data_IF_816395111075
#
_entry.id   IF_816395111075
#
_cell.length_a   1.000
_cell.length_b   1.000
_cell.length_c   1.000
_cell.angle_alpha   90.00
_cell.angle_beta   90.00
_cell.angle_gamma   90.00
#
_symmetry.space_group_name_H-M   'P 1'
#
loop_
_entity.id
_entity.type
_entity.pdbx_description
1 polymer ?
2 non-polymer ?
3 non-polymer ?
4 water ?
#
# COMPACT_ATOMS: atom_id res chain seq x y z
N UNK A 1 -3.36 -8.61 -11.89
CA UNK A 1 -3.30 -7.12 -11.87
C UNK A 1 -2.77 -6.60 -10.52
N UNK A 2 -2.28 -5.36 -10.50
CA UNK A 2 -1.74 -4.76 -9.28
C UNK A 2 -2.73 -4.85 -8.13
N UNK A 3 -4.03 -4.89 -8.45
CA UNK A 3 -5.07 -4.98 -7.43
C UNK A 3 -4.96 -6.35 -6.79
N UNK A 4 -4.74 -7.37 -7.61
CA UNK A 4 -4.59 -8.74 -7.14
C UNK A 4 -3.25 -8.91 -6.41
N UNK A 5 -2.19 -8.33 -6.97
CA UNK A 5 -0.89 -8.41 -6.32
C UNK A 5 -1.03 -7.85 -4.90
N UNK A 6 -1.78 -6.76 -4.79
CA UNK A 6 -2.03 -6.05 -3.54
C UNK A 6 -2.80 -6.92 -2.54
N UNK A 7 -3.74 -7.68 -3.06
CA UNK A 7 -4.58 -8.56 -2.27
C UNK A 7 -3.82 -9.82 -1.88
N UNK A 8 -2.87 -10.22 -2.72
CA UNK A 8 -2.07 -11.41 -2.47
C UNK A 8 -1.08 -11.18 -1.34
N UNK A 9 -0.59 -9.95 -1.23
CA UNK A 9 0.36 -9.60 -0.18
C UNK A 9 -0.32 -9.67 1.18
N UNK A 10 -1.55 -9.19 1.25
CA UNK A 10 -2.29 -9.23 2.50
C UNK A 10 -2.63 -10.66 2.89
N UNK A 11 -2.99 -11.47 1.90
CA UNK A 11 -3.35 -12.87 2.13
C UNK A 11 -2.18 -13.75 2.53
N UNK A 12 -1.07 -13.62 1.82
CA UNK A 12 0.11 -14.45 2.08
C UNK A 12 1.01 -13.92 3.18
N UNK A 13 1.31 -12.63 3.13
CA UNK A 13 2.20 -12.02 4.10
C UNK A 13 1.44 -11.55 5.33
N UNK A 14 0.12 -11.40 5.17
CA UNK A 14 -0.76 -10.95 6.25
C UNK A 14 -0.32 -9.58 6.76
N UNK A 15 -0.06 -8.69 5.82
CA UNK A 15 0.34 -7.33 6.13
C UNK A 15 -0.12 -6.40 5.01
N UNK A 16 -0.06 -5.11 5.27
CA UNK A 16 -0.47 -4.12 4.29
C UNK A 16 0.69 -3.84 3.37
N UNK A 17 0.50 -4.12 2.08
CA UNK A 17 1.56 -3.87 1.11
C UNK A 17 1.74 -2.39 0.81
N UNK A 18 0.66 -1.64 0.90
CA UNK A 18 0.73 -0.21 0.62
C UNK A 18 1.48 0.58 1.68
N UNK A 19 1.36 0.13 2.93
CA UNK A 19 1.94 0.98 3.97
C UNK A 19 3.25 0.38 4.50
N UNK A 20 3.64 -0.75 3.92
CA UNK A 20 4.88 -1.44 4.36
C UNK A 20 5.85 -1.73 3.21
N UNK A 21 5.36 -1.77 1.97
CA UNK A 21 6.24 -2.13 0.83
C UNK A 21 6.14 -1.21 -0.41
N UNK A 22 5.50 -0.07 -0.29
CA UNK A 22 5.36 0.85 -1.45
C UNK A 22 6.46 1.93 -1.45
N UNK A 23 7.44 1.96 -0.57
CA UNK A 23 8.52 2.94 -0.58
C UNK A 23 9.72 2.39 0.18
N UNK A 24 9.98 1.11 0.00
CA UNK A 24 11.05 0.43 0.71
C UNK A 24 12.28 0.17 -0.14
N UNK A 25 13.45 0.46 0.41
CA UNK A 25 14.70 0.23 -0.30
C UNK A 25 14.83 0.90 -1.65
N UNK A 26 15.49 0.22 -2.58
CA UNK A 26 15.69 0.77 -3.91
C UNK A 26 14.73 0.27 -4.99
N UNK A 27 14.01 -0.81 -4.70
CA UNK A 27 13.10 -1.39 -5.69
C UNK A 27 11.66 -1.56 -5.25
N UNK A 28 11.42 -1.55 -3.96
CA UNK A 28 10.05 -1.70 -3.48
C UNK A 28 9.37 -0.36 -3.60
N UNK A 29 8.61 -0.20 -4.68
CA UNK A 29 7.93 1.04 -4.96
C UNK A 29 7.89 1.17 -6.47
N UNK A 30 7.36 2.26 -7.00
CA UNK A 30 7.29 2.39 -8.45
C UNK A 30 8.65 2.59 -9.11
N UNK A 31 8.97 1.72 -10.05
CA UNK A 31 10.25 1.83 -10.73
C UNK A 31 11.33 1.11 -9.94
N UNK A 32 12.54 1.62 -10.01
CA UNK A 32 13.64 0.98 -9.32
C UNK A 32 14.93 1.23 -10.07
N UNK A 33 16.03 1.34 -9.34
CA UNK A 33 17.31 1.62 -9.95
C UNK A 33 18.31 1.34 -8.85
N UNK A 34 19.58 1.17 -9.20
CA UNK A 34 20.59 0.88 -8.19
C UNK A 34 20.65 -0.59 -7.82
N UNK A 35 21.04 -0.89 -6.59
CA UNK A 35 21.13 -2.27 -6.09
C UNK A 35 20.14 -2.54 -4.96
N UNK A 36 19.58 -3.76 -4.89
CA UNK A 36 18.63 -4.10 -3.82
C UNK A 36 19.42 -4.00 -2.51
N UNK A 37 18.87 -3.36 -1.49
CA UNK A 37 19.59 -3.19 -0.24
C UNK A 37 19.50 -4.34 0.76
N UNK A 38 18.52 -5.20 0.60
CA UNK A 38 18.38 -6.34 1.49
C UNK A 38 17.52 -7.43 0.87
N UNK A 39 17.06 -8.37 1.69
CA UNK A 39 16.25 -9.46 1.19
C UNK A 39 14.88 -9.02 0.67
N UNK A 40 14.21 -8.16 1.44
CA UNK A 40 12.90 -7.67 1.04
C UNK A 40 13.00 -6.88 -0.26
N UNK A 41 14.06 -6.08 -0.36
CA UNK A 41 14.32 -5.27 -1.54
C UNK A 41 14.64 -6.16 -2.76
N UNK A 42 15.30 -7.29 -2.55
CA UNK A 42 15.62 -8.18 -3.65
C UNK A 42 14.32 -8.82 -4.17
N UNK A 43 13.38 -9.08 -3.27
CA UNK A 43 12.11 -9.65 -3.66
C UNK A 43 11.44 -8.73 -4.70
N UNK A 44 11.52 -7.42 -4.46
CA UNK A 44 10.94 -6.43 -5.36
C UNK A 44 11.72 -6.35 -6.67
N UNK A 45 13.05 -6.45 -6.58
CA UNK A 45 13.89 -6.40 -7.77
C UNK A 45 13.53 -7.57 -8.68
N UNK A 46 13.38 -8.75 -8.08
CA UNK A 46 13.01 -9.94 -8.84
C UNK A 46 11.60 -9.80 -9.44
N UNK A 47 10.69 -9.18 -8.70
CA UNK A 47 9.32 -8.96 -9.16
C UNK A 47 9.31 -8.04 -10.36
N UNK A 48 10.13 -6.99 -10.32
CA UNK A 48 10.25 -6.05 -11.43
C UNK A 48 10.81 -6.81 -12.64
N UNK A 49 11.78 -7.67 -12.38
CA UNK A 49 12.41 -8.48 -13.42
C UNK A 49 11.43 -9.48 -14.00
N UNK A 50 10.50 -9.93 -13.16
CA UNK A 50 9.53 -10.91 -13.56
C UNK A 50 8.50 -10.29 -14.49
N UNK A 51 7.98 -9.13 -14.11
CA UNK A 51 7.01 -8.41 -14.93
C UNK A 51 7.59 -8.09 -16.30
N UNK A 52 8.90 -7.86 -16.33
CA UNK A 52 9.56 -7.51 -17.57
C UNK A 52 9.81 -8.63 -18.55
N UNK A 53 9.58 -9.86 -18.13
CA UNK A 53 9.79 -11.01 -18.99
C UNK A 53 8.47 -11.62 -19.46
N UNK A 54 7.38 -10.94 -19.10
CA UNK A 54 6.03 -11.36 -19.46
C UNK A 54 5.64 -10.77 -20.81
N UNK A 55 5.46 -11.64 -21.80
CA UNK A 55 5.09 -11.25 -23.15
C UNK A 55 3.80 -11.96 -23.56
N UNK A 56 2.86 -11.19 -24.11
CA UNK A 56 1.60 -11.79 -24.53
C UNK A 56 0.43 -11.32 -23.71
N UNK A 57 0.71 -10.45 -22.76
CA UNK A 57 -0.33 -9.89 -21.88
C UNK A 57 0.30 -8.84 -20.97
N UNK A 58 -0.55 -8.07 -20.29
CA UNK A 58 -0.09 -7.00 -19.42
C UNK A 58 -0.12 -7.29 -17.91
N UNK A 59 1.06 -7.41 -17.29
CA UNK A 59 1.20 -7.69 -15.85
C UNK A 59 0.59 -6.67 -14.88
N UNK A 60 0.31 -5.46 -15.37
CA UNK A 60 -0.28 -4.43 -14.51
C UNK A 60 -1.80 -4.36 -14.55
N UNK A 61 -2.38 -4.47 -15.73
CA UNK A 61 -3.84 -4.39 -15.86
C UNK A 61 -4.58 -5.70 -16.08
N UNK A 62 -3.95 -6.70 -16.69
CA UNK A 62 -4.64 -7.96 -16.93
C UNK A 62 -4.90 -8.75 -15.64
N UNK A 63 -6.08 -9.34 -15.56
CA UNK A 63 -6.48 -10.11 -14.38
C UNK A 63 -6.30 -11.61 -14.59
N UNK A 64 -5.79 -12.28 -13.57
CA UNK A 64 -5.57 -13.73 -13.61
C UNK A 64 -6.44 -14.41 -12.58
N UNK A 65 -6.36 -15.73 -12.52
CA UNK A 65 -7.15 -16.52 -11.57
C UNK A 65 -6.26 -17.27 -10.58
N UNK A 66 -6.81 -17.49 -9.39
CA UNK A 66 -6.08 -18.22 -8.35
C UNK A 66 -7.06 -18.74 -7.30
N UNK A 67 -6.68 -19.80 -6.63
CA UNK A 67 -7.52 -20.38 -5.59
C UNK A 67 -6.68 -20.61 -4.34
N UNK A 68 -7.29 -21.22 -3.32
CA UNK A 68 -6.58 -21.48 -2.08
C UNK A 68 -6.66 -22.95 -1.67
N UNK A 69 -5.56 -23.67 -1.86
CA UNK A 69 -5.50 -25.06 -1.51
C UNK A 69 -4.59 -25.27 -0.33
N UNK A 70 -5.19 -25.50 0.85
CA UNK A 70 -4.45 -25.72 2.08
C UNK A 70 -3.81 -24.43 2.58
N UNK A 71 -4.57 -23.34 2.55
CA UNK A 71 -4.04 -22.07 3.02
C UNK A 71 -2.93 -21.52 2.14
N UNK A 72 -2.76 -22.14 0.98
CA UNK A 72 -1.74 -21.70 0.04
C UNK A 72 -2.37 -21.24 -1.26
N UNK A 73 -1.67 -20.39 -1.99
CA UNK A 73 -2.18 -19.85 -3.25
C UNK A 73 -1.73 -20.64 -4.47
N UNK A 74 -2.68 -21.04 -5.32
CA UNK A 74 -2.33 -21.75 -6.55
C UNK A 74 -2.88 -20.92 -7.70
N UNK A 75 -2.03 -20.69 -8.70
CA UNK A 75 -2.41 -19.92 -9.86
C UNK A 75 -3.16 -20.75 -10.89
N UNK A 76 -4.14 -20.14 -11.55
CA UNK A 76 -4.90 -20.84 -12.57
C UNK A 76 -4.06 -20.99 -13.83
N UNK A 77 -4.06 -22.18 -14.43
CA UNK A 77 -3.27 -22.40 -15.62
C UNK A 77 -4.00 -22.38 -16.95
N UNK A 78 -5.31 -22.21 -16.95
CA UNK A 78 -6.07 -22.20 -18.19
C UNK A 78 -5.49 -21.23 -19.23
N UNK A 79 -5.32 -19.97 -18.86
CA UNK A 79 -4.72 -18.99 -19.76
C UNK A 79 -3.24 -18.97 -19.43
N UNK A 80 -2.39 -19.44 -20.35
CA UNK A 80 -0.93 -19.48 -20.18
C UNK A 80 -0.21 -18.18 -19.77
N UNK A 81 -0.50 -17.09 -20.46
CA UNK A 81 0.14 -15.81 -20.17
C UNK A 81 -0.20 -15.26 -18.79
N UNK A 82 -1.47 -15.30 -18.43
CA UNK A 82 -1.93 -14.79 -17.14
C UNK A 82 -1.43 -15.61 -15.95
N UNK A 83 -1.10 -16.86 -16.20
CA UNK A 83 -0.58 -17.73 -15.13
C UNK A 83 0.86 -17.28 -14.82
N UNK A 84 1.51 -16.75 -15.84
CA UNK A 84 2.87 -16.27 -15.73
C UNK A 84 2.87 -14.99 -14.90
N UNK A 85 1.79 -14.22 -15.00
CA UNK A 85 1.63 -12.96 -14.27
C UNK A 85 1.38 -13.26 -12.79
N UNK A 86 0.50 -14.22 -12.54
CA UNK A 86 0.15 -14.65 -11.20
C UNK A 86 1.39 -15.17 -10.49
N UNK A 87 2.20 -15.95 -11.21
CA UNK A 87 3.42 -16.51 -10.66
C UNK A 87 4.38 -15.44 -10.20
N UNK A 88 4.45 -14.34 -10.94
CA UNK A 88 5.32 -13.23 -10.59
C UNK A 88 4.87 -12.64 -9.26
N UNK A 89 3.56 -12.41 -9.12
CA UNK A 89 3.01 -11.84 -7.89
C UNK A 89 3.06 -12.84 -6.75
N UNK A 90 2.70 -14.07 -7.05
CA UNK A 90 2.69 -15.14 -6.05
C UNK A 90 4.07 -15.36 -5.43
N UNK A 91 5.10 -15.48 -6.28
CA UNK A 91 6.47 -15.69 -5.80
C UNK A 91 6.98 -14.50 -4.97
N UNK A 92 6.55 -13.29 -5.32
CA UNK A 92 6.96 -12.09 -4.60
C UNK A 92 6.28 -12.04 -3.23
N UNK A 93 5.00 -12.40 -3.19
CA UNK A 93 4.27 -12.41 -1.93
C UNK A 93 4.94 -13.36 -0.95
N UNK A 94 5.31 -14.54 -1.43
CA UNK A 94 5.96 -15.54 -0.60
C UNK A 94 7.35 -15.11 -0.17
N UNK A 95 8.01 -14.37 -1.04
CA UNK A 95 9.35 -13.87 -0.78
C UNK A 95 9.29 -12.87 0.38
N UNK A 96 8.23 -12.06 0.42
CA UNK A 96 8.06 -11.06 1.48
C UNK A 96 7.82 -11.73 2.83
N UNK A 97 7.00 -12.77 2.81
CA UNK A 97 6.67 -13.50 4.03
C UNK A 97 7.89 -14.22 4.61
N UNK A 98 8.67 -14.86 3.76
CA UNK A 98 9.86 -15.59 4.21
C UNK A 98 10.98 -14.69 4.72
N UNK A 99 10.93 -13.41 4.36
CA UNK A 99 11.98 -12.49 4.78
C UNK A 99 11.58 -11.48 5.83
N UNK A 100 10.41 -11.70 6.44
CA UNK A 100 9.91 -10.81 7.49
C UNK A 100 10.89 -10.73 8.65
N UNK A 101 11.68 -11.78 8.82
CA UNK A 101 12.65 -11.84 9.91
C UNK A 101 13.71 -10.76 9.81
N UNK A 102 13.91 -10.23 8.61
CA UNK A 102 14.91 -9.18 8.38
C UNK A 102 14.30 -7.89 7.86
N UNK A 103 12.96 -7.81 7.78
CA UNK A 103 12.28 -6.61 7.30
C UNK A 103 12.78 -5.46 8.18
N UNK A 104 13.38 -4.46 7.55
CA UNK A 104 14.00 -3.34 8.26
C UNK A 104 13.55 -1.93 7.79
N UNK A 105 12.28 -1.60 8.05
CA UNK A 105 11.75 -0.30 7.65
C UNK A 105 12.41 0.85 8.39
N UNK A 106 12.95 0.56 9.57
CA UNK A 106 13.62 1.59 10.35
C UNK A 106 14.75 2.21 9.54
N UNK A 107 15.31 1.41 8.64
CA UNK A 107 16.44 1.84 7.82
C UNK A 107 16.05 2.14 6.39
N UNK A 108 15.29 1.24 5.77
CA UNK A 108 14.94 1.40 4.37
C UNK A 108 13.64 2.07 3.94
N UNK A 109 12.81 2.53 4.87
CA UNK A 109 11.58 3.21 4.44
C UNK A 109 12.02 4.59 3.96
N UNK A 110 11.57 4.98 2.78
CA UNK A 110 11.96 6.27 2.19
C UNK A 110 13.48 6.42 2.23
N UNK A 111 14.16 5.38 1.79
CA UNK A 111 15.61 5.34 1.71
C UNK A 111 16.10 6.40 0.74
N UNK A 112 17.08 7.23 1.14
CA UNK A 112 17.57 8.26 0.24
C UNK A 112 17.88 7.81 -1.20
N UNK A 113 17.41 8.62 -2.15
CA UNK A 113 17.59 8.40 -3.58
C UNK A 113 19.04 8.30 -4.05
N UNK A 114 19.92 9.03 -3.38
CA UNK A 114 21.33 9.04 -3.74
C UNK A 114 21.93 7.65 -3.58
N UNK A 115 21.28 6.82 -2.78
CA UNK A 115 21.75 5.46 -2.51
C UNK A 115 21.39 4.46 -3.61
N UNK A 116 20.51 4.86 -4.51
CA UNK A 116 20.08 3.98 -5.58
C UNK A 116 20.45 4.52 -6.96
N UNK A 117 21.57 5.23 -7.04
CA UNK A 117 22.02 5.82 -8.31
C UNK A 117 22.84 4.92 -9.23
N UNK A 118 23.45 3.89 -8.68
CA UNK A 118 24.26 2.96 -9.47
C UNK A 118 23.42 2.37 -10.58
N UNK A 119 24.08 1.75 -11.56
CA UNK A 119 23.36 1.13 -12.66
C UNK A 119 22.74 -0.15 -12.13
N UNK A 120 21.46 -0.41 -12.40
CA UNK A 120 20.84 -1.63 -11.89
C UNK A 120 21.51 -2.95 -12.28
N UNK A 121 21.31 -3.96 -11.44
CA UNK A 121 21.88 -5.28 -11.69
C UNK A 121 21.10 -5.89 -12.83
N UNK A 122 21.75 -6.71 -13.67
CA UNK A 122 20.98 -7.29 -14.77
C UNK A 122 19.94 -8.26 -14.16
N UNK A 123 18.85 -8.46 -14.88
CA UNK A 123 17.81 -9.37 -14.39
C UNK A 123 18.23 -10.82 -14.53
N UNK B 1 -7.88 -1.88 11.36
CA UNK B 1 -6.44 -2.16 11.15
C UNK B 1 -5.98 -1.63 9.80
N UNK B 2 -4.66 -1.53 9.60
CA UNK B 2 -4.12 -1.03 8.34
C UNK B 2 -4.55 -1.86 7.15
N UNK B 3 -4.73 -3.16 7.35
CA UNK B 3 -5.15 -4.04 6.27
C UNK B 3 -6.57 -3.67 5.86
N UNK B 4 -7.44 -3.43 6.84
CA UNK B 4 -8.82 -3.07 6.54
C UNK B 4 -8.88 -1.68 5.88
N UNK B 5 -8.05 -0.77 6.37
CA UNK B 5 -7.96 0.59 5.84
C UNK B 5 -7.59 0.50 4.36
N UNK B 6 -6.60 -0.35 4.05
CA UNK B 6 -6.16 -0.54 2.68
C UNK B 6 -7.26 -1.17 1.83
N UNK B 7 -7.95 -2.15 2.40
CA UNK B 7 -9.05 -2.82 1.69
C UNK B 7 -10.17 -1.81 1.40
N UNK B 8 -10.41 -0.88 2.33
CA UNK B 8 -11.44 0.14 2.15
C UNK B 8 -11.03 1.12 1.07
N UNK B 9 -9.73 1.34 0.92
CA UNK B 9 -9.25 2.25 -0.11
C UNK B 9 -9.45 1.60 -1.46
N UNK B 10 -9.14 0.31 -1.56
CA UNK B 10 -9.31 -0.44 -2.80
C UNK B 10 -10.78 -0.45 -3.22
N UNK B 11 -11.68 -0.65 -2.25
CA UNK B 11 -13.10 -0.71 -2.52
C UNK B 11 -13.79 0.61 -2.83
N UNK B 12 -13.34 1.69 -2.21
CA UNK B 12 -13.95 2.99 -2.43
C UNK B 12 -13.33 3.71 -3.63
N UNK B 13 -12.02 3.89 -3.58
CA UNK B 13 -11.29 4.59 -4.64
C UNK B 13 -11.28 3.80 -5.94
N UNK B 14 -11.74 2.56 -5.90
CA UNK B 14 -11.80 1.68 -7.06
C UNK B 14 -10.56 1.71 -7.97
N UNK B 15 -9.48 2.32 -7.47
CA UNK B 15 -8.22 2.42 -8.21
C UNK B 15 -7.12 2.63 -7.17
N UNK B 16 -7.17 1.82 -6.13
CA UNK B 16 -6.17 1.93 -5.07
C UNK B 16 -4.86 1.31 -5.50
N UNK B 17 -4.90 0.56 -6.60
CA UNK B 17 -3.70 -0.10 -7.11
C UNK B 17 -2.72 0.88 -7.72
N UNK B 18 -3.21 1.97 -8.32
CA UNK B 18 -2.32 2.95 -8.93
C UNK B 18 -2.26 4.29 -8.21
N UNK B 19 -3.10 4.45 -7.20
CA UNK B 19 -3.11 5.68 -6.39
C UNK B 19 -2.72 5.29 -4.98
N UNK B 20 -1.47 5.57 -4.63
CA UNK B 20 -0.96 5.23 -3.31
C UNK B 20 -1.01 6.42 -2.34
N UNK B 21 -1.21 6.10 -1.07
CA UNK B 21 -1.31 7.08 -0.02
C UNK B 21 -0.33 6.81 1.12
N UNK B 22 0.81 6.20 0.80
CA UNK B 22 1.82 5.86 1.80
C UNK B 22 2.96 6.85 2.01
N UNK B 23 3.19 7.73 1.04
CA UNK B 23 4.27 8.72 1.13
C UNK B 23 3.92 9.91 0.24
N UNK B 24 2.74 10.48 0.50
CA UNK B 24 2.23 11.60 -0.26
C UNK B 24 2.10 12.85 0.61
N UNK B 25 2.63 13.97 0.15
CA UNK B 25 2.54 15.20 0.91
C UNK B 25 3.24 15.18 2.25
N UNK B 26 2.59 15.79 3.24
CA UNK B 26 3.14 15.86 4.59
C UNK B 26 2.41 14.95 5.57
N UNK B 27 1.26 14.44 5.18
CA UNK B 27 0.45 13.61 6.07
C UNK B 27 0.01 12.24 5.58
N UNK B 28 0.18 11.96 4.30
CA UNK B 28 -0.19 10.65 3.78
C UNK B 28 0.99 9.71 3.89
N UNK B 29 1.06 9.01 5.02
CA UNK B 29 2.15 8.09 5.26
C UNK B 29 2.42 8.04 6.74
N UNK B 30 3.49 7.37 7.15
CA UNK B 30 3.81 7.26 8.56
C UNK B 30 4.16 8.58 9.20
N UNK B 31 3.47 8.90 10.27
CA UNK B 31 3.72 10.16 10.96
C UNK B 31 2.97 11.30 10.33
N UNK B 32 3.57 12.48 10.38
CA UNK B 32 2.93 13.65 9.83
C UNK B 32 3.39 14.87 10.59
N UNK B 33 3.59 15.96 9.89
CA UNK B 33 4.06 17.18 10.51
C UNK B 33 3.93 18.27 9.46
N UNK B 34 3.92 19.52 9.90
CA UNK B 34 3.78 20.62 8.98
C UNK B 34 2.30 20.79 8.64
N UNK B 35 2.00 21.06 7.38
CA UNK B 35 0.62 21.23 6.99
C UNK B 35 0.20 20.58 5.67
N UNK B 36 -1.10 20.25 5.55
CA UNK B 36 -1.62 19.63 4.33
C UNK B 36 -1.21 20.48 3.14
N UNK B 37 -0.62 19.84 2.13
CA UNK B 37 -0.17 20.52 0.93
C UNK B 37 -1.27 20.66 -0.11
N UNK B 38 -2.29 19.81 -0.01
CA UNK B 38 -3.39 19.87 -0.96
C UNK B 38 -4.62 19.18 -0.38
N UNK B 39 -5.60 18.86 -1.22
CA UNK B 39 -6.82 18.24 -0.75
C UNK B 39 -6.61 16.82 -0.22
N UNK B 40 -5.91 16.00 -1.00
CA UNK B 40 -5.64 14.63 -0.61
C UNK B 40 -4.84 14.66 0.68
N UNK B 41 -3.81 15.50 0.72
CA UNK B 41 -2.99 15.60 1.90
C UNK B 41 -3.81 16.05 3.11
N UNK B 42 -4.88 16.81 2.89
CA UNK B 42 -5.70 17.24 4.01
C UNK B 42 -6.53 16.04 4.47
N UNK B 43 -6.87 15.15 3.53
CA UNK B 43 -7.62 13.96 3.87
C UNK B 43 -6.81 13.16 4.89
N UNK B 44 -5.50 13.06 4.68
CA UNK B 44 -4.63 12.32 5.60
C UNK B 44 -4.42 13.07 6.92
N UNK B 45 -4.44 14.39 6.89
CA UNK B 45 -4.25 15.13 8.12
C UNK B 45 -5.44 14.90 9.06
N UNK B 46 -6.65 14.95 8.51
CA UNK B 46 -7.88 14.75 9.28
C UNK B 46 -7.93 13.31 9.79
N UNK B 47 -7.43 12.39 8.97
CA UNK B 47 -7.39 10.97 9.31
C UNK B 47 -6.45 10.76 10.49
N UNK B 48 -5.29 11.41 10.46
CA UNK B 48 -4.32 11.28 11.54
C UNK B 48 -4.92 11.85 12.83
N UNK B 49 -5.73 12.89 12.68
CA UNK B 49 -6.37 13.54 13.83
C UNK B 49 -7.42 12.62 14.40
N UNK B 50 -8.08 11.88 13.52
CA UNK B 50 -9.12 10.95 13.88
C UNK B 50 -8.54 9.77 14.66
N UNK B 51 -7.36 9.30 14.26
CA UNK B 51 -6.71 8.19 14.95
C UNK B 51 -6.17 8.66 16.30
N UNK B 52 -5.80 9.94 16.38
CA UNK B 52 -5.27 10.48 17.62
C UNK B 52 -6.34 10.70 18.68
N UNK B 53 -7.58 10.91 18.24
CA UNK B 53 -8.69 11.14 19.16
C UNK B 53 -9.35 9.86 19.67
N UNK B 54 -8.70 8.72 19.49
CA UNK B 54 -9.29 7.45 19.93
C UNK B 54 -8.56 6.82 21.11
N UNK B 55 -9.34 6.29 22.03
CA UNK B 55 -8.82 5.64 23.23
C UNK B 55 -9.71 4.45 23.59
N UNK B 56 -9.09 3.39 24.08
CA UNK B 56 -9.85 2.21 24.44
C UNK B 56 -9.51 1.05 23.54
N UNK B 57 -9.01 1.38 22.35
CA UNK B 57 -8.61 0.39 21.37
C UNK B 57 -7.48 0.94 20.51
N UNK B 58 -6.85 0.07 19.74
CA UNK B 58 -5.73 0.47 18.88
C UNK B 58 -6.22 0.57 17.43
N UNK B 59 -6.09 1.76 16.82
CA UNK B 59 -6.53 1.93 15.44
C UNK B 59 -5.62 1.25 14.41
N UNK B 60 -4.39 0.93 14.81
CA UNK B 60 -3.42 0.29 13.94
C UNK B 60 -3.58 -1.23 13.81
N UNK B 61 -3.82 -1.90 14.92
CA UNK B 61 -3.95 -3.35 14.91
C UNK B 61 -5.32 -3.94 15.18
N UNK B 62 -6.23 -3.16 15.75
CA UNK B 62 -7.56 -3.67 16.03
C UNK B 62 -8.41 -3.72 14.78
N UNK B 63 -9.13 -4.83 14.62
CA UNK B 63 -10.00 -5.02 13.47
C UNK B 63 -11.44 -4.67 13.84
N UNK B 64 -12.12 -4.01 12.92
CA UNK B 64 -13.51 -3.61 13.14
C UNK B 64 -14.44 -4.34 12.18
N UNK B 65 -15.74 -4.20 12.38
CA UNK B 65 -16.72 -4.84 11.54
C UNK B 65 -17.32 -3.83 10.58
N UNK B 66 -17.66 -4.27 9.38
CA UNK B 66 -18.25 -3.40 8.38
C UNK B 66 -18.89 -4.20 7.27
N UNK B 67 -19.88 -3.59 6.62
CA UNK B 67 -20.58 -4.21 5.51
C UNK B 67 -20.44 -3.36 4.26
N UNK B 68 -20.95 -3.89 3.15
CA UNK B 68 -20.90 -3.20 1.86
C UNK B 68 -22.30 -3.28 1.25
N UNK B 69 -23.24 -2.56 1.86
CA UNK B 69 -24.62 -2.56 1.41
C UNK B 69 -24.73 -1.72 0.13
N UNK B 70 -24.68 -2.37 -1.03
CA UNK B 70 -24.77 -1.66 -2.29
C UNK B 70 -23.41 -1.24 -2.79
N UNK B 71 -23.02 -0.01 -2.49
CA UNK B 71 -21.74 0.49 -2.92
C UNK B 71 -21.08 1.28 -1.80
N UNK B 72 -21.78 1.41 -0.68
CA UNK B 72 -21.24 2.13 0.45
C UNK B 72 -20.67 1.22 1.49
N UNK B 73 -19.81 1.78 2.31
CA UNK B 73 -19.24 1.02 3.39
C UNK B 73 -19.96 1.49 4.64
N UNK B 74 -20.63 0.56 5.31
CA UNK B 74 -21.38 0.86 6.52
C UNK B 74 -20.61 0.25 7.68
N UNK B 75 -20.29 1.08 8.65
CA UNK B 75 -19.57 0.61 9.81
C UNK B 75 -20.58 0.09 10.81
N UNK B 76 -20.33 -1.09 11.35
CA UNK B 76 -21.26 -1.65 12.31
C UNK B 76 -20.58 -2.25 13.52
N UNK B 77 -21.00 -3.47 13.87
CA UNK B 77 -20.45 -4.15 15.02
C UNK B 77 -21.12 -3.66 16.28
N UNK B 78 -20.66 -4.13 17.43
CA UNK B 78 -21.23 -3.71 18.70
C UNK B 78 -20.14 -3.24 19.65
N UNK B 79 -19.28 -2.36 19.14
CA UNK B 79 -18.19 -1.79 19.92
C UNK B 79 -17.95 -0.37 19.46
N UNK B 80 -18.28 0.62 20.31
CA UNK B 80 -18.10 2.04 19.98
C UNK B 80 -16.67 2.44 19.65
N UNK B 81 -15.70 1.79 20.28
CA UNK B 81 -14.30 2.13 20.04
C UNK B 81 -13.84 1.67 18.66
N UNK B 82 -14.24 0.48 18.27
CA UNK B 82 -13.85 -0.06 16.98
C UNK B 82 -14.68 0.55 15.85
N UNK B 83 -15.92 0.95 16.14
CA UNK B 83 -16.75 1.56 15.12
C UNK B 83 -16.22 2.98 14.86
N UNK B 84 -15.49 3.51 15.83
CA UNK B 84 -14.87 4.82 15.73
C UNK B 84 -13.73 4.70 14.72
N UNK B 85 -12.93 3.65 14.89
CA UNK B 85 -11.80 3.39 14.02
C UNK B 85 -12.27 3.24 12.57
N UNK B 86 -13.36 2.52 12.40
CA UNK B 86 -13.94 2.28 11.09
C UNK B 86 -14.41 3.58 10.43
N UNK B 87 -14.96 4.48 11.22
CA UNK B 87 -15.42 5.76 10.69
C UNK B 87 -14.25 6.62 10.25
N UNK B 88 -13.14 6.55 10.97
CA UNK B 88 -11.96 7.32 10.61
C UNK B 88 -11.48 6.87 9.24
N UNK B 89 -11.57 5.57 8.98
CA UNK B 89 -11.14 4.97 7.72
C UNK B 89 -12.15 5.20 6.60
N UNK B 90 -13.43 5.06 6.92
CA UNK B 90 -14.49 5.24 5.94
C UNK B 90 -14.48 6.66 5.36
N UNK B 91 -14.41 7.65 6.23
CA UNK B 91 -14.37 9.05 5.83
C UNK B 91 -13.15 9.36 4.96
N UNK B 92 -11.98 8.92 5.39
CA UNK B 92 -10.74 9.17 4.66
C UNK B 92 -10.76 8.56 3.26
N UNK B 93 -11.27 7.34 3.15
CA UNK B 93 -11.34 6.67 1.86
C UNK B 93 -12.21 7.45 0.87
N UNK B 94 -13.35 7.96 1.33
CA UNK B 94 -14.24 8.74 0.46
C UNK B 94 -13.57 10.03 0.09
N UNK B 95 -12.83 10.57 1.06
CA UNK B 95 -12.12 11.80 0.89
C UNK B 95 -11.10 11.62 -0.23
N UNK B 96 -10.37 10.51 -0.21
CA UNK B 96 -9.37 10.22 -1.24
C UNK B 96 -10.04 10.17 -2.60
N UNK B 97 -11.15 9.46 -2.66
CA UNK B 97 -11.90 9.29 -3.90
C UNK B 97 -12.53 10.58 -4.46
N UNK B 98 -12.99 11.45 -3.57
CA UNK B 98 -13.60 12.70 -4.03
C UNK B 98 -12.55 13.73 -4.42
N UNK B 99 -11.28 13.42 -4.19
CA UNK B 99 -10.22 14.35 -4.53
C UNK B 99 -9.23 13.78 -5.54
N UNK B 100 -9.66 12.76 -6.28
CA UNK B 100 -8.80 12.13 -7.29
C UNK B 100 -8.45 13.07 -8.44
N UNK B 101 -9.33 14.03 -8.70
CA UNK B 101 -9.10 14.97 -9.79
C UNK B 101 -7.94 15.91 -9.50
N UNK B 102 -7.54 15.97 -8.24
CA UNK B 102 -6.45 16.84 -7.81
C UNK B 102 -5.19 16.08 -7.41
N UNK B 103 -5.31 14.76 -7.26
CA UNK B 103 -4.19 13.92 -6.86
C UNK B 103 -2.99 14.25 -7.73
N UNK B 104 -1.89 14.66 -7.08
CA UNK B 104 -0.67 15.10 -7.78
C UNK B 104 0.62 14.42 -7.31
N UNK B 105 0.78 13.14 -7.61
CA UNK B 105 1.98 12.40 -7.18
C UNK B 105 3.26 12.90 -7.84
N UNK B 106 3.15 13.50 -9.02
CA UNK B 106 4.32 14.03 -9.73
C UNK B 106 4.98 15.07 -8.85
N UNK B 107 4.17 15.70 -8.02
CA UNK B 107 4.63 16.77 -7.16
C UNK B 107 4.75 16.41 -5.69
N UNK B 108 3.84 15.57 -5.22
CA UNK B 108 3.85 15.27 -3.80
C UNK B 108 4.31 13.88 -3.36
N UNK B 109 4.64 13.03 -4.32
CA UNK B 109 5.10 11.70 -3.95
C UNK B 109 6.54 11.81 -3.44
N UNK B 110 6.75 11.42 -2.19
CA UNK B 110 8.08 11.50 -1.57
C UNK B 110 8.47 12.95 -1.43
N UNK B 111 7.48 13.76 -1.08
CA UNK B 111 7.65 15.19 -0.90
C UNK B 111 8.79 15.37 0.10
N UNK B 112 9.77 16.23 -0.23
CA UNK B 112 10.88 16.45 0.70
C UNK B 112 10.37 16.76 2.11
N UNK B 113 10.96 16.13 3.12
CA UNK B 113 10.57 16.33 4.51
C UNK B 113 10.80 17.76 5.01
N UNK B 114 11.81 18.44 4.49
CA UNK B 114 12.14 19.80 4.92
C UNK B 114 10.98 20.75 4.66
N UNK B 115 10.03 20.31 3.83
CA UNK B 115 8.86 21.11 3.48
C UNK B 115 7.73 20.90 4.47
N UNK B 116 7.97 20.05 5.47
CA UNK B 116 6.95 19.75 6.47
C UNK B 116 7.47 19.95 7.88
N UNK B 117 8.46 20.82 8.05
CA UNK B 117 9.03 21.04 9.37
C UNK B 117 8.37 22.15 10.15
N UNK B 118 7.15 22.49 9.76
CA UNK B 118 6.41 23.53 10.49
C UNK B 118 5.58 22.79 11.57
N UNK B 119 5.40 23.42 12.72
CA UNK B 119 4.55 22.79 13.71
C UNK B 119 3.11 22.77 13.21
N UNK B 120 2.53 21.56 13.28
CA UNK B 120 1.16 21.36 12.83
C UNK B 120 0.11 22.17 13.54
N UNK B 121 -0.98 22.45 12.83
CA UNK B 121 -2.08 23.21 13.43
C UNK B 121 -2.95 22.23 14.22
N UNK B 122 -3.73 22.73 15.20
CA UNK B 122 -4.61 21.87 16.01
C UNK B 122 -5.61 21.05 15.21
N UNK B 123 -6.05 19.95 15.81
CA UNK B 123 -7.00 19.04 15.19
C UNK B 123 -8.44 19.51 15.37
X LIG C 1 20.47 3.92 -15.04
X LIG D 1 9.88 -1.35 -8.26
X LIG E 1 0.12 10.67 8.55
#
# INVERSE_FOLDING_TARGET
SLIQFETLIMKVVKKSGMFWYSAYGCYCGWGGHGRPQDATDRCCFVHDCCYGKVTGCDPKMDSYTYSEENGDIVCGGDDPCKREICECDRVAADCFRDNLDTYNSDTYWRYPRQDCEESPEPC
SLIQFETLIMKVVKKSGMFWYSAYGCYCGWGGHGRPQDATDRCCFVHDCCYGKVTGCDPKMDSYTYSEENGDIVCGGDDPCKREICECDRVAADCFRDNLDTYNSDTYWRYPRQDCEESPEPC
ZN ZN
CA CA
CA CA
#
